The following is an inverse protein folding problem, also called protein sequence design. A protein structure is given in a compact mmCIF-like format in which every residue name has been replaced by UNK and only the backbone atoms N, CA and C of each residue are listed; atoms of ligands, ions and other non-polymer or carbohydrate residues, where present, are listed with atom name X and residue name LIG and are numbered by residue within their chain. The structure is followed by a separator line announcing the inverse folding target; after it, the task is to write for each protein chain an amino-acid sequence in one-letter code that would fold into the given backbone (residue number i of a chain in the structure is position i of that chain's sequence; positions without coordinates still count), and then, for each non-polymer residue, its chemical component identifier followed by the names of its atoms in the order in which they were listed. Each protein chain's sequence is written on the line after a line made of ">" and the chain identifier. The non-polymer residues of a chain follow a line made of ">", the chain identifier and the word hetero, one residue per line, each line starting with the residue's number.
data_IF_112932771186
#
_entry.id   IF_112932771186
#
_cell.length_a   1.000
_cell.length_b   1.000
_cell.length_c   1.000
_cell.angle_alpha   90.00
_cell.angle_beta   90.00
_cell.angle_gamma   90.00
#
_symmetry.space_group_name_H-M   'P 1'
#
loop_
_entity.id
_entity.type
_entity.pdbx_description
1 polymer ?
#
# COMPACT_ATOMS: atom_id res chain seq x y z
N UNK A 1 14.36 -7.73 -8.82
CA UNK A 1 12.92 -6.60 -8.48
C UNK A 1 12.13 -6.39 -7.65
N UNK A 2 12.05 -5.32 -6.65
CA UNK A 2 11.30 -5.45 -5.51
C UNK A 2 10.40 -4.25 -5.42
N UNK A 3 9.14 -5.01 -4.93
CA UNK A 3 7.97 -3.94 -4.68
C UNK A 3 7.55 -3.72 -3.58
N UNK A 4 7.55 -2.04 -3.32
CA UNK A 4 6.96 -1.48 -2.14
C UNK A 4 5.28 -1.42 -2.14
N UNK A 5 4.44 -2.05 -1.45
CA UNK A 5 3.54 -1.81 -1.29
C UNK A 5 3.00 -0.88 0.20
N UNK A 6 2.75 0.09 -0.28
CA UNK A 6 2.89 1.69 0.39
C UNK A 6 1.58 1.94 0.41
N UNK A 7 0.86 2.05 1.76
CA UNK A 7 -0.03 2.16 2.00
C UNK A 7 -0.68 3.63 3.06
N UNK A 8 -1.64 4.22 2.95
CA UNK A 8 -1.96 5.25 4.12
C UNK A 8 -3.20 5.34 4.77
N UNK A 9 -3.16 5.21 5.58
CA UNK A 9 -4.09 4.66 6.81
C UNK A 9 -4.45 5.97 8.34
N UNK A 10 -5.94 6.30 8.61
CA UNK A 10 -6.27 7.07 9.29
C UNK A 10 -6.67 6.11 10.69
N UNK A 11 -8.15 6.16 10.14
CA UNK A 11 -8.85 5.52 11.03
C UNK A 11 -9.60 4.00 11.22
N UNK A 12 -9.11 3.48 9.77
CA UNK A 12 -9.19 2.24 9.08
C UNK A 12 -8.99 1.04 10.10
N UNK A 13 -9.24 0.59 11.18
CA UNK A 13 -8.29 -0.61 12.14
C UNK A 13 -8.85 -1.61 11.70
N UNK A 14 -10.20 -1.65 11.02
CA UNK A 14 -10.71 -3.37 10.74
C UNK A 14 -9.64 -3.58 9.29
N UNK A 15 -9.90 -2.38 8.49
CA UNK A 15 -9.29 -2.31 7.10
C UNK A 15 -7.89 -2.66 6.71
N UNK A 16 -7.19 -1.89 7.70
CA UNK A 16 -5.93 -2.12 7.82
C UNK A 16 -5.34 -3.35 7.70
N UNK A 17 -6.36 -4.01 9.11
CA UNK A 17 -5.79 -5.00 9.56
C UNK A 17 -6.23 -6.04 8.16
N UNK A 18 -7.05 -6.03 8.02
CA UNK A 18 -7.43 -7.40 6.75
C UNK A 18 -6.24 -7.12 5.26
N UNK A 19 -5.74 -5.36 4.84
CA UNK A 19 -5.09 -5.59 4.09
C UNK A 19 -4.03 -6.08 4.25
N UNK A 20 -2.93 -5.92 5.72
CA UNK A 20 -1.78 -6.26 6.25
C UNK A 20 -2.13 -7.93 5.86
N UNK A 21 -2.72 -8.31 6.80
CA UNK A 21 -3.06 -9.83 6.21
C UNK A 21 -2.78 -10.69 5.09
N UNK A 22 -3.04 -9.58 4.35
CA UNK A 22 -3.23 -10.00 2.84
C UNK A 22 -2.32 -9.56 2.42
N UNK A 23 -1.81 -8.51 2.53
CA UNK A 23 -0.22 -8.60 1.74
C UNK A 23 1.06 -9.46 2.44
N UNK A 24 0.87 -9.76 3.38
CA UNK A 24 1.89 -10.52 4.53
C UNK A 24 1.32 -11.64 4.26
N UNK A 25 0.41 -12.57 3.08
CA UNK A 25 0.30 -13.73 2.84
C UNK A 25 0.67 -14.17 1.93
N UNK A 26 0.82 -12.63 0.93
CA UNK A 26 0.76 -13.11 -0.71
C UNK A 26 2.57 -12.11 -1.21
N UNK A 27 2.74 -11.49 -0.39
CA UNK A 27 3.91 -10.55 -1.02
C UNK A 27 5.52 -11.41 -0.91
N UNK A 28 6.09 -11.62 -1.67
CA UNK A 28 7.40 -11.72 -1.58
C UNK A 28 8.34 -11.23 -0.47
N UNK A 29 9.01 -12.27 0.22
CA UNK A 29 10.65 -12.29 1.17
C UNK A 29 10.93 -10.68 0.82
N UNK A 30 11.47 -10.72 -0.37
CA UNK A 30 12.51 -9.34 -0.67
C UNK A 30 11.48 -8.10 -0.62
N UNK A 31 10.10 -7.84 -0.85
CA UNK A 31 9.05 -6.80 -1.04
C UNK A 31 8.98 -6.66 0.26
N UNK A 32 8.62 -5.55 0.14
CA UNK A 32 8.19 -4.41 1.58
C UNK A 32 6.84 -3.97 1.81
N UNK A 33 6.18 -3.73 2.80
CA UNK A 33 5.05 -2.94 3.14
C UNK A 33 5.55 -1.82 3.90
N UNK A 34 5.02 -0.96 3.57
CA UNK A 34 5.45 0.02 4.12
C UNK A 34 4.13 1.14 4.48
N UNK A 35 3.93 1.59 5.50
CA UNK A 35 2.57 2.32 6.18
C UNK A 35 3.18 3.82 6.48
N UNK A 36 1.93 4.87 6.11
CA UNK A 36 1.96 5.97 6.60
C UNK A 36 0.97 6.42 7.43
N UNK A 37 1.08 6.88 8.25
CA UNK A 37 -0.45 6.73 9.52
C UNK A 37 -0.46 8.54 9.72
N UNK A 38 -1.39 8.86 9.48
CA UNK A 38 -2.29 10.10 9.81
C UNK A 38 -2.06 10.07 11.20
N UNK A 39 -1.41 10.75 12.09
CA UNK A 39 -1.36 10.79 13.43
C UNK A 39 -2.34 12.30 13.83
N UNK A 40 -2.85 13.17 13.33
CA UNK A 40 -3.54 14.09 13.63
C UNK A 40 -5.29 13.97 13.70
N UNK A 41 -5.68 12.74 12.86
CA UNK A 41 -6.83 12.38 12.37
C UNK A 41 -7.18 10.89 12.60
N UNK A 42 -6.02 10.49 13.21
CA UNK A 42 -6.26 8.81 13.09
C UNK A 42 -6.14 8.39 14.48
N UNK A 43 -6.65 7.18 14.83
CA UNK A 43 -7.38 6.48 15.68
C UNK A 43 -5.74 6.18 16.28
N UNK A 44 -5.60 5.83 17.76
CA UNK A 44 -5.15 5.71 18.34
C UNK A 44 -4.43 3.99 18.66
N UNK A 45 -5.74 3.26 18.36
CA UNK A 45 -5.68 1.67 18.00
C UNK A 45 -4.88 1.14 16.68
N UNK A 46 -5.10 2.21 15.72
CA UNK A 46 -4.46 2.09 14.34
C UNK A 46 -3.25 2.01 14.51
N UNK A 47 -1.98 2.95 15.24
CA UNK A 47 -0.89 3.34 15.42
C UNK A 47 -0.12 1.83 16.51
N UNK A 48 -0.87 1.81 17.09
CA UNK A 48 -0.61 0.56 18.55
C UNK A 48 -0.91 -0.95 17.47
N UNK A 49 -2.04 -1.02 16.67
CA UNK A 49 -1.72 -2.46 16.18
C UNK A 49 -0.61 -2.35 14.99
N UNK A 50 -0.42 -1.30 14.35
CA UNK A 50 1.06 -1.60 13.25
C UNK A 50 2.12 -1.56 14.34
N UNK A 51 2.34 -0.67 15.52
CA UNK A 51 3.40 -1.13 16.04
C UNK A 51 3.79 -2.45 16.37
N UNK A 52 2.80 -3.53 16.33
CA UNK A 52 3.24 -5.13 17.05
C UNK A 52 3.36 -5.94 15.47
N UNK A 53 3.52 -4.98 13.92
CA UNK A 53 3.95 -5.76 12.50
C UNK A 53 5.49 -5.40 12.90
N UNK A 54 6.55 -6.37 12.09
CA UNK A 54 7.49 -6.35 11.33
C UNK A 54 7.56 -5.53 9.85
N UNK A 55 7.28 -4.39 10.01
CA UNK A 55 7.06 -3.29 8.48
C UNK A 55 7.46 -2.27 8.84
N UNK A 56 7.77 -1.52 7.91
CA UNK A 56 8.07 -0.06 7.89
C UNK A 56 7.03 0.65 8.44
N UNK A 57 6.92 1.25 9.38
CA UNK A 57 5.80 2.62 9.72
C UNK A 57 6.17 3.35 9.99
N UNK A 58 5.54 5.24 9.58
CA UNK A 58 6.05 6.21 9.75
C UNK A 58 4.76 7.30 10.26
N UNK A 59 4.74 8.19 10.83
CA UNK A 59 3.89 8.75 11.27
C UNK A 59 3.52 10.29 10.94
N UNK A 60 2.83 11.12 10.37
CA UNK A 60 2.69 12.31 10.67
C UNK A 60 1.22 13.03 10.16
N UNK A 61 1.49 14.43 10.66
CA UNK A 61 0.03 14.74 10.20
C UNK A 61 -0.12 15.17 9.06
N UNK A 62 -1.90 14.75 8.61
CA UNK A 62 -2.37 14.74 7.30
C UNK A 62 -2.61 16.38 7.16
N UNK A 63 -2.02 16.92 6.33
CA UNK A 63 -2.47 18.82 6.35
C UNK A 63 -3.18 18.82 5.22
N UNK A 64 -3.78 18.10 4.69
CA UNK A 64 -5.01 18.57 3.41
C UNK A 64 -4.53 18.23 2.29
N UNK A 65 -3.26 18.08 2.13
CA UNK A 65 -2.59 18.50 0.81
C UNK A 65 -2.08 16.97 0.27
N UNK A 66 -3.18 16.28 -0.37
CA UNK A 66 -2.56 14.83 -1.03
C UNK A 66 -1.52 14.59 -1.63
N UNK A 67 -1.02 15.52 -2.53
CA UNK A 67 0.53 15.32 -3.29
C UNK A 67 1.64 15.08 -2.40
N UNK A 68 1.58 15.80 -1.10
CA UNK A 68 2.58 16.32 -0.41
C UNK A 68 2.78 15.11 0.59
N UNK A 69 1.25 14.32 1.20
CA UNK A 69 1.28 13.29 1.87
C UNK A 69 1.67 12.24 0.63
N UNK A 70 1.21 11.87 -0.28
CA UNK A 70 1.42 10.73 -0.62
C UNK A 70 2.66 10.77 -1.65
N UNK A 71 3.66 12.06 -1.83
CA UNK A 71 4.89 12.00 -1.92
C UNK A 71 5.76 11.18 -0.47
N UNK A 72 5.71 11.43 0.79
CA UNK A 72 6.20 11.84 2.07
C UNK A 72 6.08 10.06 1.76
N UNK A 73 4.94 9.36 1.53
CA UNK A 73 4.84 7.97 1.75
C UNK A 73 6.01 7.00 0.67
N UNK A 74 5.76 7.91 -0.52
CA UNK A 74 6.75 6.93 -1.67
C UNK A 74 8.43 7.45 -1.15
N UNK A 75 8.63 8.48 -0.53
CA UNK A 75 9.88 8.72 -0.04
C UNK A 75 10.24 7.46 0.94
N UNK A 76 9.47 6.88 1.54
CA UNK A 76 10.03 5.92 2.85
C UNK A 76 10.50 4.76 1.92
N UNK A 77 9.84 4.50 0.89
CA UNK A 77 9.64 3.39 0.06
C UNK A 77 10.73 3.33 -1.02
N UNK A 78 11.40 1.60 -0.43
CA UNK A 78 12.68 1.06 -1.21
C UNK A 78 12.93 0.47 -2.42
N UNK A 79 11.93 -0.15 -2.88
CA UNK A 79 11.76 -1.00 -3.87
C UNK A 79 11.58 -0.30 -5.35
N UNK A 80 11.81 -1.12 -6.49
CA UNK A 80 11.68 -0.54 -7.83
C UNK A 80 10.69 -0.06 -8.28
N UNK A 81 9.45 -0.81 -7.77
CA UNK A 81 8.25 -0.41 -8.29
C UNK A 81 7.15 -0.23 -6.66
N UNK A 82 6.26 0.77 -6.48
CA UNK A 82 5.61 1.35 -5.71
C UNK A 82 4.28 0.84 -5.67
N UNK A 83 3.83 -0.12 -5.14
CA UNK A 83 2.23 0.32 -5.40
C UNK A 83 1.23 0.84 -4.26
N UNK A 84 0.41 1.61 -4.47
CA UNK A 84 0.08 2.84 -3.28
C UNK A 84 -1.75 1.84 -3.22
N UNK A 85 -2.40 1.86 -2.11
CA UNK A 85 -3.12 1.48 -1.48
C UNK A 85 -3.68 2.42 -0.26
N UNK A 86 -4.37 2.70 -0.32
CA UNK A 86 -5.39 3.04 0.57
C UNK A 86 -5.83 1.83 1.28
N UNK A 87 -6.17 2.31 3.10
CA UNK A 87 -6.25 0.76 4.13
C UNK A 87 -7.58 0.32 3.62
N UNK A 88 -8.55 0.41 2.61
CA UNK A 88 -10.00 -0.16 2.83
C UNK A 88 -9.81 -0.54 1.40
N UNK A 89 -8.60 -0.73 0.64
CA UNK A 89 -8.50 -1.33 -0.65
C UNK A 89 -7.60 -2.38 -0.23
N UNK A 90 -8.43 -4.00 -1.01
CA UNK A 90 -8.24 -4.94 -1.03
C UNK A 90 -7.92 -5.78 -2.37
N UNK A 91 -6.55 -5.47 -2.93
CA UNK A 91 -6.25 -6.13 -4.02
C UNK A 91 -6.46 -7.51 -4.27
N UNK A 92 -6.94 -8.68 -5.68
CA UNK A 92 -7.49 -9.57 -5.45
C UNK A 92 -5.83 -10.37 -5.23
N UNK A 93 -6.37 -11.60 -4.94
CA UNK A 93 -5.00 -12.41 -4.51
C UNK A 93 -4.82 -13.04 -5.66
N UNK A 94 -5.20 -13.36 -6.94
CA UNK A 94 -4.49 -13.87 -7.86
C UNK A 94 -3.55 -12.48 -9.02
N UNK A 95 -4.05 -10.96 -8.52
CA UNK A 95 -3.65 -9.90 -8.83
C UNK A 95 -2.13 -10.03 -8.27
N UNK A 96 -2.36 -10.10 -6.80
CA UNK A 96 -0.94 -9.92 -6.04
C UNK A 96 0.27 -11.26 -6.61
N UNK A 97 -0.35 -12.29 -6.25
CA UNK A 97 0.70 -13.75 -7.01
C UNK A 97 1.23 -13.02 -8.37
N UNK A 98 0.17 -12.74 -9.06
CA UNK A 98 0.59 -12.26 -10.86
C UNK A 98 1.98 -11.19 -10.83
N UNK A 99 1.86 -10.17 -9.81
CA UNK A 99 2.23 -8.61 -10.21
C UNK A 99 3.89 -9.02 -10.67
N UNK A 100 4.88 -9.74 -9.44
CA UNK A 100 5.99 -9.61 -9.43
C UNK A 100 6.36 -10.18 -11.20
N UNK A 101 5.50 -11.01 -11.80
CA UNK A 101 5.57 -11.57 -13.01
C UNK A 101 5.70 -10.45 -14.12
N UNK A 102 4.37 -10.32 -14.09
CA UNK A 102 3.66 -8.62 -15.14
C UNK A 102 5.28 -7.98 -15.40
N UNK A 103 5.32 -7.73 -14.08
CA UNK A 103 6.29 -6.11 -13.85
C UNK A 103 8.09 -6.71 -14.37
N UNK A 104 8.46 -8.05 -14.08
CA UNK A 104 9.65 -8.51 -14.46
C UNK A 104 9.71 -8.67 -16.28
N UNK A 105 8.43 -9.01 -16.58
CA UNK A 105 8.42 -9.09 -17.58
C UNK A 105 7.98 -7.90 -19.21
N UNK A 106 7.39 -7.28 -18.49
CA UNK A 106 6.84 -5.99 -19.18
C UNK A 106 7.02 -4.51 -18.08
N UNK A 107 8.63 -4.57 -17.77
CA UNK A 107 8.91 -3.37 -17.91
C UNK A 107 8.20 -2.19 -17.91
N UNK A 108 7.74 -1.18 -17.14
CA UNK A 108 6.67 0.00 -17.32
C UNK A 108 6.91 0.72 -16.12
N UNK A 109 6.67 2.37 -17.10
CA UNK A 109 6.75 3.09 -15.59
C UNK A 109 5.56 3.01 -14.66
N UNK A 110 4.19 2.55 -15.45
CA UNK A 110 3.18 2.71 -14.76
C UNK A 110 2.17 1.63 -15.22
N UNK A 111 1.31 1.07 -14.40
CA UNK A 111 0.39 0.05 -14.46
C UNK A 111 -0.94 0.42 -13.98
N UNK A 112 -1.86 0.30 -15.04
CA UNK A 112 -3.07 0.74 -14.55
C UNK A 112 -3.78 -0.81 -14.30
N UNK A 113 -4.53 -1.33 -12.86
CA UNK A 113 -4.80 -2.93 -12.45
C UNK A 113 -6.33 -2.65 -12.43
N UNK A 114 -7.54 -3.37 -13.12
CA UNK A 114 -8.73 -3.12 -12.32
C UNK A 114 -8.82 -3.99 -11.28
N UNK A 115 -9.27 -3.08 -9.81
CA UNK A 115 -9.84 -3.46 -8.94
C UNK A 115 -11.52 -4.15 -8.58
N UNK A 116 -11.90 -4.71 -8.26
CA UNK A 116 -12.29 -5.87 -7.96
C UNK A 116 -13.78 -4.72 -6.49
N UNK A 117 -14.37 -4.05 -6.86
CA UNK A 117 -15.03 -3.71 -5.17
C UNK A 117 -16.07 -4.48 -5.48
N UNK A 118 -16.73 -4.96 -4.46
CA UNK A 118 -18.10 -5.62 -4.20
C UNK A 118 -19.22 -4.59 -3.81
N UNK A 119 -18.96 -3.61 -2.99
CA UNK A 119 -19.94 -2.93 -3.10
C UNK A 119 -19.93 -1.38 -3.99
N UNK A 120 -18.94 -0.94 -5.05
CA UNK A 120 -18.78 0.10 -5.85
C UNK A 120 -18.55 -0.59 -7.49
N UNK A 121 -18.24 -1.70 -7.52
CA UNK A 121 -17.74 -1.72 -8.96
C UNK A 121 -16.30 -1.93 -9.08
N UNK A 122 -16.27 -1.36 -10.58
CA UNK A 122 -14.67 -1.67 -10.73
C UNK A 122 -14.00 -0.23 -10.56
N UNK A 123 -12.78 -0.10 -9.98
CA UNK A 123 -11.61 1.06 -9.55
C UNK A 123 -10.69 0.35 -10.07
N UNK A 124 -9.47 1.43 -10.37
CA UNK A 124 -7.67 1.17 -10.86
C UNK A 124 -6.87 1.18 -9.22
N UNK A 125 -6.09 0.25 -9.77
CA UNK A 125 -5.16 0.90 -8.69
C UNK A 125 -4.08 1.12 -9.79
N UNK A 126 -3.26 1.70 -8.86
CA UNK A 126 -1.63 2.50 -9.64
C UNK A 126 -0.66 1.90 -9.44
N UNK A 127 0.43 1.25 -10.36
CA UNK A 127 1.63 0.41 -9.58
C UNK A 127 2.48 1.40 -10.79
N UNK A 128 3.44 2.12 -10.16
CA UNK A 128 4.46 2.86 -10.64
C UNK A 128 5.85 2.54 -10.19
N UNK A 129 6.73 2.86 -11.36
CA UNK A 129 7.81 2.19 -11.19
C UNK A 129 8.62 3.73 -10.56
N UNK A 130 9.73 3.28 -9.88
CA UNK A 130 10.42 4.66 -9.17
C UNK A 130 11.64 4.21 -9.00
N UNK A 131 12.25 5.29 -9.87
CA UNK A 131 13.22 5.34 -9.93
C UNK A 131 14.60 6.18 -11.11
#
# INVERSE_FOLDING_TARGET
>A
MKISYAITVCKELDEIKKLITILLNSKRDKDEIVVLFDNKNGSPEVWEYLNTLNIIIEKGPFENHFANWKNKLTKLCTGDYIFQLDADEYPHLHLLNSLPSILESNPVDLIRVPRVNTVKGLTTFHVQSWG
#
